data_IF_411320390208
#
_entry.id   IF_411320390208
#
_cell.length_a   1.000
_cell.length_b   1.000
_cell.length_c   1.000
_cell.angle_alpha   90.00
_cell.angle_beta   90.00
_cell.angle_gamma   90.00
#
_symmetry.space_group_name_H-M   'P 1'
#
loop_
_entity.id
_entity.type
_entity.pdbx_description
1 polymer ?
#
# COMPACT_ATOMS: atom_id res chain seq x y z
N UNK A 1 0.55 -4.33 17.55
CA UNK A 1 0.04 -2.90 17.16
C UNK A 1 -1.65 -2.57 17.51
N UNK A 2 -1.54 -2.73 19.33
CA UNK A 2 -2.78 -2.53 20.11
C UNK A 2 -2.86 -0.82 20.09
N UNK A 3 -1.38 -0.48 20.34
CA UNK A 3 -1.50 0.75 20.86
C UNK A 3 -2.14 1.96 20.15
N UNK A 4 -2.02 2.46 18.62
CA UNK A 4 -2.14 3.42 17.66
C UNK A 4 -4.07 3.55 18.46
N UNK A 5 -4.65 1.94 18.17
CA UNK A 5 -6.59 1.68 18.36
C UNK A 5 -6.32 2.13 19.78
N UNK A 6 -6.26 2.21 20.66
CA UNK A 6 -6.37 2.28 22.05
C UNK A 6 -6.26 3.41 22.06
N UNK A 7 -5.28 4.22 21.99
CA UNK A 7 -5.02 5.73 21.94
C UNK A 7 -5.89 6.55 21.83
N UNK A 8 -6.78 6.09 20.38
CA UNK A 8 -7.69 6.79 19.68
C UNK A 8 -8.86 6.37 19.58
N UNK A 9 -9.46 5.43 20.77
CA UNK A 9 -10.31 4.34 20.49
C UNK A 9 -11.95 5.20 20.46
N UNK A 10 -11.78 6.35 21.30
CA UNK A 10 -13.10 7.00 20.83
C UNK A 10 -13.33 7.43 19.40
N UNK A 11 -12.11 7.99 18.82
CA UNK A 11 -12.00 8.61 17.53
C UNK A 11 -12.51 7.25 16.65
N UNK A 12 -11.64 6.36 16.53
CA UNK A 12 -12.28 4.99 15.80
C UNK A 12 -13.93 4.51 16.14
N UNK A 13 -14.26 4.88 17.01
CA UNK A 13 -15.49 4.58 17.41
C UNK A 13 -17.07 5.47 16.83
N UNK A 14 -15.97 6.93 16.51
CA UNK A 14 -17.09 7.77 16.09
C UNK A 14 -17.45 7.37 14.28
N UNK A 15 -15.93 7.24 14.23
CA UNK A 15 -15.39 6.92 12.93
C UNK A 15 -16.53 5.87 12.06
N UNK A 16 -16.39 4.81 12.90
CA UNK A 16 -17.40 3.63 12.73
C UNK A 16 -18.88 3.66 12.73
N UNK A 17 -18.91 4.74 13.47
CA UNK A 17 -20.63 4.98 13.48
C UNK A 17 -20.96 5.91 12.54
N UNK A 18 -20.28 6.78 12.16
CA UNK A 18 -20.39 7.49 10.23
C UNK A 18 -20.24 6.88 9.50
N UNK A 19 -19.59 5.38 9.45
CA UNK A 19 -19.29 4.36 7.97
C UNK A 19 -20.31 4.25 8.10
N UNK A 20 -21.11 3.24 9.19
CA UNK A 20 -22.11 2.25 9.82
C UNK A 20 -23.45 2.81 9.01
N UNK A 21 -24.25 4.80 8.98
CA UNK A 21 -24.76 5.77 8.94
C UNK A 21 -25.20 5.86 7.49
N UNK A 22 -23.90 5.21 6.66
CA UNK A 22 -23.64 5.89 5.31
C UNK A 22 -23.29 4.60 4.15
N UNK A 23 -23.51 3.34 4.63
CA UNK A 23 -23.09 1.97 4.17
C UNK A 23 -21.29 1.79 3.24
N UNK A 24 -20.66 2.38 4.72
CA UNK A 24 -19.45 2.82 4.30
C UNK A 24 -18.66 2.03 4.84
N UNK A 25 -17.55 0.79 4.59
CA UNK A 25 -16.61 0.02 5.02
C UNK A 25 -15.01 0.82 5.07
N UNK A 26 -15.20 1.12 6.34
CA UNK A 26 -13.90 1.43 7.11
C UNK A 26 -12.24 0.12 7.00
N UNK A 27 -11.43 0.53 6.86
CA UNK A 27 -10.48 -0.71 7.06
C UNK A 27 -9.43 0.31 7.60
N UNK A 28 -8.13 -0.56 8.58
CA UNK A 28 -7.19 0.69 9.55
C UNK A 28 -5.66 -0.40 9.04
N UNK A 29 -4.69 0.06 8.88
CA UNK A 29 -3.49 -0.55 8.78
C UNK A 29 -2.51 0.42 9.77
N UNK A 30 -2.83 0.58 10.92
CA UNK A 30 -1.66 1.19 11.82
C UNK A 30 -2.80 2.86 12.14
N UNK A 31 -1.85 3.31 11.26
CA UNK A 31 -2.48 4.79 11.40
C UNK A 31 -3.25 5.20 9.98
N UNK A 32 -2.82 4.41 8.68
CA UNK A 32 -3.22 4.63 7.59
C UNK A 32 -5.02 3.84 7.28
N UNK A 33 -5.81 4.64 7.03
CA UNK A 33 -7.38 4.90 7.17
C UNK A 33 -7.62 4.24 6.03
N UNK A 34 -8.76 3.80 5.54
CA UNK A 34 -9.35 3.46 4.48
C UNK A 34 -11.04 3.29 4.30
N UNK A 35 -11.10 4.22 3.37
CA UNK A 35 -12.48 4.06 3.17
C UNK A 35 -13.30 3.71 1.87
N UNK A 36 -14.37 2.83 2.05
CA UNK A 36 -14.90 1.80 0.67
C UNK A 36 -16.46 1.93 0.77
N UNK A 37 -17.09 2.46 -0.48
CA UNK A 37 -18.50 2.61 -0.26
C UNK A 37 -19.27 3.50 -1.67
N UNK A 38 -20.11 3.49 -1.62
CA UNK A 38 -20.55 4.75 -2.97
C UNK A 38 -20.96 5.69 -2.35
N UNK A 39 -21.39 5.80 -0.65
CA UNK A 39 -21.39 7.03 -0.09
C UNK A 39 -19.80 8.15 0.53
N UNK A 40 -18.55 7.52 -0.13
CA UNK A 40 -17.20 7.96 0.05
C UNK A 40 -17.04 8.98 -0.94
N UNK A 41 -17.35 10.28 -1.04
CA UNK A 41 -16.99 11.93 -1.27
C UNK A 41 -16.73 12.46 -0.96
N UNK A 42 -16.76 13.82 -1.22
CA UNK A 42 -15.92 14.93 -0.55
C UNK A 42 -17.14 15.35 0.58
N UNK A 43 -17.95 14.85 1.08
CA UNK A 43 -18.27 15.56 2.42
C UNK A 43 -18.31 14.81 3.32
N UNK A 44 -18.52 13.38 2.60
CA UNK A 44 -17.71 12.05 3.89
C UNK A 44 -16.19 12.41 4.25
N UNK A 45 -15.36 12.50 3.07
CA UNK A 45 -14.12 13.12 3.41
C UNK A 45 -14.23 14.17 4.48
N UNK A 46 -15.11 15.47 4.59
CA UNK A 46 -14.78 16.36 5.36
C UNK A 46 -15.39 16.02 6.61
N UNK A 47 -16.52 15.12 6.84
CA UNK A 47 -16.90 14.75 8.04
C UNK A 47 -15.64 13.62 8.83
N UNK A 48 -15.42 12.76 8.07
CA UNK A 48 -14.17 12.16 8.47
C UNK A 48 -13.20 13.05 9.10
N UNK A 49 -12.55 14.32 8.46
CA UNK A 49 -11.36 15.17 8.68
C UNK A 49 -11.94 15.63 9.82
N UNK A 50 -13.10 15.98 10.17
CA UNK A 50 -13.70 16.59 11.38
C UNK A 50 -13.83 15.65 12.72
N UNK A 51 -13.69 14.69 12.24
CA UNK A 51 -13.72 13.85 13.63
C UNK A 51 -12.17 13.80 14.11
N UNK A 52 -11.58 12.95 12.86
CA UNK A 52 -9.99 13.46 13.79
C UNK A 52 -9.03 14.49 14.06
N UNK A 53 -10.00 15.87 13.26
CA UNK A 53 -9.10 16.93 14.61
C UNK A 53 -10.19 16.82 15.44
N UNK A 54 -11.17 16.73 15.90
CA UNK A 54 -11.60 16.59 16.85
C UNK A 54 -10.84 15.88 18.06
N UNK A 55 -10.43 14.40 17.51
CA UNK A 55 -9.47 13.86 18.28
C UNK A 55 -8.25 14.38 18.83
N UNK A 56 -8.06 15.88 18.12
CA UNK A 56 -6.38 16.84 18.18
C UNK A 56 -5.27 16.01 17.37
N UNK A 57 -5.30 14.78 16.51
CA UNK A 57 -4.99 14.52 15.32
C UNK A 57 -5.17 15.53 14.17
N UNK A 58 -3.60 15.34 13.19
CA UNK A 58 -3.46 16.37 12.23
C UNK A 58 -3.69 15.34 11.48
N UNK A 59 -4.40 15.92 10.49
CA UNK A 59 -4.59 14.69 8.72
C UNK A 59 -2.75 15.63 7.82
N UNK A 60 -2.34 14.28 7.13
CA UNK A 60 -0.99 15.19 5.95
C UNK A 60 -1.93 15.43 4.58
N UNK A 61 -2.20 16.53 4.64
CA UNK A 61 -2.91 16.96 3.03
C UNK A 61 -2.56 16.23 1.84
N UNK A 62 -0.84 16.41 1.75
CA UNK A 62 -0.51 15.32 0.56
C UNK A 62 -1.41 13.66 0.50
N UNK A 63 -1.58 13.07 1.73
CA UNK A 63 -1.63 11.50 1.73
C UNK A 63 -3.15 11.21 1.92
N UNK A 64 -4.36 12.31 1.73
CA UNK A 64 -5.69 12.34 1.58
C UNK A 64 -5.75 12.11 0.38
N UNK A 65 -6.36 10.92 -0.17
CA UNK A 65 -7.11 10.87 -1.61
C UNK A 65 -8.01 10.50 -1.75
N UNK A 66 -9.55 11.17 -2.50
CA UNK A 66 -10.37 10.65 -2.99
C UNK A 66 -10.42 9.99 -4.37
N UNK A 67 -10.73 8.50 -4.11
CA UNK A 67 -10.33 7.60 -5.79
C UNK A 67 -11.80 7.22 -6.07
N UNK A 68 -11.82 7.31 -7.87
CA UNK A 68 -13.21 6.98 -8.48
C UNK A 68 -12.77 5.62 -8.71
N UNK A 69 -14.61 5.35 -8.69
CA UNK A 69 -14.82 3.15 -8.98
C UNK A 69 -13.10 2.59 -9.90
N UNK A 70 -13.18 3.23 -11.18
CA UNK A 70 -12.70 2.69 -12.27
C UNK A 70 -10.96 3.06 -11.79
N UNK A 71 -10.83 3.94 -11.39
CA UNK A 71 -9.06 4.17 -11.13
C UNK A 71 -8.25 3.36 -10.13
N UNK A 72 -6.85 3.52 -10.51
CA UNK A 72 -6.37 2.03 -9.36
C UNK A 72 -5.79 3.40 -8.11
N UNK A 73 -6.18 2.57 -7.45
CA UNK A 73 -6.14 3.15 -6.03
C UNK A 73 -4.85 2.63 -4.96
N UNK A 74 -3.91 3.74 -5.08
CA UNK A 74 -2.80 3.51 -4.16
C UNK A 74 -3.33 3.47 -2.59
N UNK A 75 -3.63 1.99 -2.04
CA UNK A 75 -3.79 1.76 -1.02
C UNK A 75 -2.58 0.77 -0.07
N UNK A 76 -2.20 1.39 1.15
CA UNK A 76 -1.06 0.76 1.96
C UNK A 76 0.22 -0.01 0.95
N UNK A 77 0.62 0.47 0.03
CA UNK A 77 2.19 0.14 -0.68
C UNK A 77 1.36 -0.46 -1.64
N UNK A 78 0.13 -1.03 -1.89
CA UNK A 78 -0.37 -1.60 -3.17
C UNK A 78 -1.13 -0.95 -4.13
N UNK A 79 -1.54 -1.48 -5.63
CA UNK A 79 -2.27 -0.46 -6.40
C UNK A 79 -3.49 -2.17 -5.84
N UNK A 80 -4.59 -1.46 -5.73
CA UNK A 80 -6.28 -1.86 -5.92
C UNK A 80 -6.88 -1.19 -7.39
N UNK A 81 -7.62 -2.55 -7.72
CA UNK A 81 -8.62 -2.18 -8.61
C UNK A 81 -9.50 -3.25 -8.30
N UNK A 82 -10.50 -2.99 -9.36
CA UNK A 82 -11.81 -4.01 -9.06
C UNK A 82 -12.22 -5.11 -8.47
N UNK A 83 -11.09 -5.68 -8.96
CA UNK A 83 -10.86 -7.22 -8.76
C UNK A 83 -9.55 -7.76 -8.48
N UNK A 84 -8.55 -7.06 -8.27
CA UNK A 84 -7.01 -7.04 -7.90
C UNK A 84 -6.23 -6.78 -7.42
N UNK A 85 -5.23 -6.82 -6.86
CA UNK A 85 -4.36 -6.12 -6.89
C UNK A 85 -2.99 -6.27 -7.14
N UNK A 86 -2.19 -4.90 -7.54
CA UNK A 86 -0.95 -5.23 -8.27
C UNK A 86 0.11 -4.22 -7.39
N UNK A 87 1.36 -4.60 -7.99
CA UNK A 87 2.21 -4.18 -7.93
C UNK A 87 2.39 -2.73 -8.12
N UNK A 88 3.10 -1.78 -7.42
CA UNK A 88 3.07 -0.35 -7.87
C UNK A 88 4.40 -0.36 -8.85
N UNK A 89 4.15 0.60 -9.67
CA UNK A 89 4.56 0.70 -11.00
C UNK A 89 6.90 1.02 -10.52
N UNK A 90 6.28 1.71 -9.52
CA UNK A 90 7.98 2.06 -8.91
C UNK A 90 8.71 0.73 -8.46
N UNK A 91 8.08 -0.37 -7.81
CA UNK A 91 8.59 -1.53 -7.94
C UNK A 91 8.90 -2.06 -8.59
N UNK A 92 7.92 -2.20 -9.85
CA UNK A 92 8.33 -2.90 -11.67
C UNK A 92 9.83 -2.22 -11.70
N UNK A 93 9.70 -0.91 -12.15
CA UNK A 93 10.98 -0.38 -12.25
C UNK A 93 12.13 -0.70 -11.87
N UNK A 94 11.84 -0.18 -10.29
CA UNK A 94 13.17 -0.84 -9.26
C UNK A 94 13.99 -2.15 -10.13
N UNK A 95 13.06 -3.11 -10.41
CA UNK A 95 13.07 -4.93 -10.46
C UNK A 95 13.83 -4.81 -12.00
N UNK A 96 12.81 -3.90 -12.52
CA UNK A 96 13.55 -3.47 -14.43
C UNK A 96 14.88 -3.26 -14.20
N UNK A 97 14.99 -2.43 -13.91
CA UNK A 97 16.40 -1.56 -13.40
C UNK A 97 17.30 -2.24 -12.91
N UNK A 98 17.45 -3.35 -12.04
CA UNK A 98 18.24 -4.19 -11.13
C UNK A 98 18.30 -5.21 -12.36
N UNK A 99 17.91 -6.02 -12.73
CA UNK A 99 18.20 -6.61 -14.13
C UNK A 99 19.23 -6.46 -15.19
N UNK A 100 18.61 -4.79 -15.46
CA UNK A 100 19.37 -4.51 -16.41
C UNK A 100 21.12 -3.73 -15.62
N UNK A 101 20.94 -3.56 -14.35
CA UNK A 101 22.39 -3.45 -13.96
C UNK A 101 23.09 -4.97 -13.80
N UNK A 102 22.19 -5.94 -13.32
CA UNK A 102 22.86 -7.17 -13.18
C UNK A 102 23.80 -7.73 -14.52
N UNK A 103 23.29 -7.64 -15.58
CA UNK A 103 23.89 -7.50 -17.06
C UNK A 103 25.11 -6.72 -17.49
N UNK A 104 25.27 -5.69 -17.00
CA UNK A 104 26.29 -4.58 -16.99
C UNK A 104 27.71 -4.69 -15.83
N UNK A 105 27.06 -5.55 -14.69
CA UNK A 105 28.14 -5.56 -13.35
C UNK A 105 29.75 -6.21 -13.88
N UNK A 106 30.63 -5.73 -13.38
CA UNK A 106 32.04 -5.07 -13.74
C UNK A 106 32.41 -6.14 -12.80
N UNK A 107 32.08 -6.84 -11.70
CA UNK A 107 32.96 -7.36 -10.69
C UNK A 107 31.56 -8.66 -10.26
N UNK A 108 32.05 -9.88 -9.56
CA UNK A 108 31.72 -9.88 -8.80
C UNK A 108 30.72 -10.11 -7.21
N UNK A 109 31.48 -8.88 -6.57
CA UNK A 109 30.99 -7.97 -5.85
C UNK A 109 29.96 -7.28 -5.85
N UNK A 110 29.65 -6.68 -7.56
CA UNK A 110 28.62 -5.74 -7.72
C UNK A 110 27.77 -6.95 -8.08
N UNK A 111 27.78 -7.87 -8.69
CA UNK A 111 27.03 -8.86 -8.92
C UNK A 111 25.98 -9.48 -8.20
N UNK A 112 26.79 -9.97 -6.85
CA UNK A 112 26.29 -10.42 -5.35
C UNK A 112 25.16 -9.43 -5.03
N UNK A 113 26.01 -8.14 -4.91
CA UNK A 113 25.09 -7.20 -4.12
C UNK A 113 24.06 -6.66 -5.09
N UNK A 114 23.61 -6.77 -6.55
CA UNK A 114 22.56 -6.46 -6.84
C UNK A 114 21.66 -8.02 -7.09
N UNK A 115 22.42 -9.00 -7.21
CA UNK A 115 21.09 -10.54 -6.85
C UNK A 115 20.26 -10.42 -5.51
N UNK A 116 21.38 -10.10 -4.34
CA UNK A 116 20.96 -9.91 -3.72
C UNK A 116 19.33 -9.05 -2.85
N UNK A 117 19.84 -7.68 -3.05
CA UNK A 117 18.86 -6.74 -3.58
C UNK A 117 17.53 -7.22 -4.54
N UNK A 118 17.83 -7.57 -5.56
CA UNK A 118 16.91 -8.18 -6.62
C UNK A 118 15.84 -9.31 -6.09
N UNK A 119 16.71 -10.44 -5.71
CA UNK A 119 15.97 -11.20 -5.04
C UNK A 119 14.96 -10.79 -3.83
N UNK A 120 15.63 -9.66 -3.04
CA UNK A 120 14.98 -9.27 -2.16
C UNK A 120 13.48 -8.60 -2.46
N UNK A 121 13.56 -7.80 -3.67
CA UNK A 121 13.11 -6.89 -4.08
C UNK A 121 11.81 -8.07 -4.81
N UNK A 122 11.64 -9.41 -5.68
CA UNK A 122 10.63 -9.95 -5.75
C UNK A 122 9.77 -11.23 -5.28
N UNK A 123 10.79 -11.19 -3.84
CA UNK A 123 10.08 -11.72 -3.15
C UNK A 123 9.04 -10.78 -1.96
N UNK A 124 9.38 -9.43 -2.10
CA UNK A 124 8.42 -8.77 -1.66
C UNK A 124 7.10 -8.13 -2.71
N UNK A 125 7.63 -8.62 -4.02
CA UNK A 125 6.73 -7.93 -5.04
C UNK A 125 5.54 -9.62 -4.95
N UNK A 126 6.56 -10.47 -4.76
CA UNK A 126 5.87 -11.86 -4.93
C UNK A 126 4.78 -12.20 -4.11
N UNK A 127 4.43 -11.36 -2.88
CA UNK A 127 3.80 -11.77 -1.86
C UNK A 127 2.15 -10.71 -2.17
N UNK A 128 2.13 -10.39 -3.11
CA UNK A 128 1.23 -9.63 -4.07
C UNK A 128 0.93 -10.16 -5.32
N UNK A 129 1.93 -10.41 -6.50
CA UNK A 129 1.74 -11.01 -7.68
C UNK A 129 3.09 -12.48 -7.19
N UNK A 130 2.03 -13.64 -7.21
CA UNK A 130 2.98 -14.91 -7.26
C UNK A 130 3.92 -15.21 -9.07
N UNK A 131 3.41 -14.26 -9.85
CA UNK A 131 4.72 -14.21 -11.42
C UNK A 131 5.58 -14.29 -10.45
N UNK A 132 5.97 -13.45 -9.81
CA UNK A 132 7.34 -12.75 -9.38
C UNK A 132 8.12 -13.87 -8.13
N UNK A 133 7.58 -14.70 -7.60
CA UNK A 133 8.28 -15.81 -6.89
C UNK A 133 8.77 -16.71 -7.54
N UNK A 134 7.83 -16.84 -9.08
CA UNK A 134 8.65 -17.88 -9.78
C UNK A 134 9.97 -17.34 -10.45
N UNK A 135 9.79 -15.89 -10.50
CA UNK A 135 11.09 -15.01 -11.03
C UNK A 135 12.33 -15.66 -10.35
N UNK A 136 11.85 -15.26 -8.75
CA UNK A 136 12.94 -15.40 -7.73
C UNK A 136 13.34 -16.84 -7.85
N UNK A 137 12.70 -17.96 -7.63
CA UNK A 137 13.45 -19.20 -7.55
C UNK A 137 14.26 -19.56 -8.72
N UNK A 138 13.65 -18.85 -9.84
CA UNK A 138 14.98 -18.85 -11.32
C UNK A 138 15.98 -18.19 -11.29
N UNK A 139 16.14 -17.24 -10.30
CA UNK A 139 17.26 -16.03 -9.89
C UNK A 139 18.14 -17.29 -9.12
N UNK A 140 17.16 -17.87 -8.19
CA UNK A 140 18.29 -18.91 -6.88
C UNK A 140 18.55 -19.45 -7.67
N UNK A 141 18.25 -20.69 -8.52
CA UNK A 141 18.19 -21.54 -9.37
C UNK A 141 19.89 -21.16 -10.39
N UNK A 142 20.44 -20.02 -10.62
CA UNK A 142 21.50 -19.12 -11.42
C UNK A 142 22.85 -19.72 -10.69
N UNK A 143 22.73 -19.67 -8.98
CA UNK A 143 23.81 -19.92 -8.49
C UNK A 143 24.48 -21.36 -8.44
#
# INVERSE_FOLDING_TARGET
>A
MPLSFWANHSMYSDLQTLCESRDVTMSSYVDDLTFSGKSVNELFQRSVSRIVQDAGLIIHPDKTRLFRRNEAKLITGVIVRADRIDVRNKHHKAIYTLFNEMRSAVNDEELKAIHEELLGRLNAAGQINPAFKQRARNLITQI
#
